data_IF_846112231757
#
_entry.id   IF_846112231757
#
_cell.length_a   1.000
_cell.length_b   1.000
_cell.length_c   1.000
_cell.angle_alpha   90.00
_cell.angle_beta   90.00
_cell.angle_gamma   90.00
#
_symmetry.space_group_name_H-M   'P 1'
#
loop_
_entity.id
_entity.type
_entity.pdbx_description
1 polymer ?
#
# COMPACT_ATOMS: atom_id res chain seq x y z
N UNK A 1 -1.74 17.59 8.77
CA UNK A 1 -2.10 17.26 7.71
C UNK A 1 -1.67 15.39 7.76
N UNK A 2 -1.88 14.44 7.44
CA UNK A 2 -1.73 13.37 7.02
C UNK A 2 -0.40 13.19 6.47
N UNK A 3 1.11 13.08 6.77
CA UNK A 3 2.13 12.99 6.11
C UNK A 3 2.31 12.11 4.91
N UNK A 4 1.99 12.36 3.68
CA UNK A 4 2.16 11.50 2.50
C UNK A 4 3.84 10.56 2.50
N UNK A 5 3.87 9.78 2.78
CA UNK A 5 4.87 8.76 2.66
C UNK A 5 5.36 8.02 1.54
N UNK A 6 6.72 7.96 1.02
CA UNK A 6 7.23 7.44 -0.24
C UNK A 6 7.17 5.77 -0.51
N UNK A 7 6.52 5.36 -0.56
CA UNK A 7 6.36 3.59 -0.50
C UNK A 7 7.94 2.77 -0.90
N UNK A 8 7.81 2.31 0.23
CA UNK A 8 9.08 1.08 0.33
C UNK A 8 8.89 0.19 -0.77
N UNK A 9 10.69 -0.54 -1.29
CA UNK A 9 9.98 -1.45 -2.70
C UNK A 9 9.70 -2.74 -2.45
N UNK A 10 9.48 -3.21 -1.21
CA UNK A 10 8.40 -4.62 -1.30
C UNK A 10 6.45 -3.66 -1.56
N UNK A 11 6.53 -2.52 -1.02
CA UNK A 11 5.24 -1.73 -1.67
C UNK A 11 5.10 -2.00 -2.87
N UNK A 12 5.52 -1.37 -3.52
CA UNK A 12 5.58 -1.32 -5.00
C UNK A 12 5.33 -2.35 -5.81
N UNK A 13 6.44 -3.32 -4.92
CA UNK A 13 5.96 -4.36 -5.76
C UNK A 13 4.72 -5.43 -5.49
N UNK A 14 4.38 -5.04 -4.10
CA UNK A 14 2.62 -5.51 -3.45
C UNK A 14 2.03 -4.73 -4.63
N UNK A 15 1.86 -3.18 -4.98
CA UNK A 15 0.95 -2.73 -5.72
C UNK A 15 1.33 -3.09 -7.08
N UNK A 16 2.09 -3.45 -7.74
CA UNK A 16 2.21 -4.06 -9.45
C UNK A 16 1.75 -5.30 -9.10
N UNK A 17 2.10 -6.43 -7.41
CA UNK A 17 0.86 -7.94 -7.96
C UNK A 17 -0.36 -7.41 -7.92
N UNK A 18 -0.71 -6.19 -7.30
CA UNK A 18 -2.76 -6.39 -7.55
C UNK A 18 -3.17 -5.01 -8.45
N UNK A 19 -2.16 -4.70 -9.56
CA UNK A 19 -1.93 -4.75 -11.45
C UNK A 19 -2.31 -2.90 -10.87
N UNK A 20 -1.54 -2.25 -9.82
CA UNK A 20 -1.57 -0.78 -9.44
C UNK A 20 0.04 -0.32 -9.94
N UNK A 21 -0.19 0.54 -10.28
CA UNK A 21 0.98 1.77 -10.87
C UNK A 21 1.58 2.30 -9.61
N UNK A 22 2.43 2.02 -8.91
CA UNK A 22 3.33 2.64 -7.49
C UNK A 22 3.63 3.71 -7.82
N UNK A 23 4.11 4.22 -8.89
CA UNK A 23 3.76 5.91 -9.27
C UNK A 23 3.16 7.03 -9.04
N UNK A 24 2.06 6.28 -8.83
CA UNK A 24 0.51 6.84 -8.60
C UNK A 24 0.13 7.34 -7.15
N UNK A 25 0.84 6.48 -6.03
CA UNK A 25 0.90 6.34 -4.62
C UNK A 25 1.44 6.62 -4.33
N UNK A 26 1.20 7.14 -3.02
CA UNK A 26 1.84 6.95 -1.41
C UNK A 26 1.17 6.37 -0.38
N UNK A 27 1.91 5.71 0.69
CA UNK A 27 1.65 5.14 1.49
C UNK A 27 0.74 6.22 2.88
N UNK A 28 -0.04 5.53 3.76
CA UNK A 28 -0.44 6.71 4.90
C UNK A 28 -0.18 5.92 6.34
N UNK A 29 -0.75 4.63 5.69
CA UNK A 29 -0.72 3.96 6.98
C UNK A 29 -0.18 2.28 6.73
N UNK A 30 0.73 1.61 7.89
CA UNK A 30 1.70 0.77 7.02
C UNK A 30 1.49 -0.31 8.64
N UNK A 31 0.49 -1.36 8.53
CA UNK A 31 0.47 -2.32 10.00
C UNK A 31 0.74 -3.83 9.36
N UNK A 32 1.06 -4.70 10.16
CA UNK A 32 1.32 -5.86 9.83
C UNK A 32 -0.02 -6.77 9.49
N UNK A 33 -1.18 -5.94 9.21
CA UNK A 33 -2.25 -6.39 8.76
C UNK A 33 -2.73 -5.89 7.19
N UNK A 34 -2.43 -4.28 7.09
CA UNK A 34 -2.81 -3.79 5.60
C UNK A 34 -1.43 -2.62 5.80
N UNK A 35 -2.30 -2.06 4.14
CA UNK A 35 -1.47 -0.73 3.92
C UNK A 35 -2.38 -0.36 3.54
N UNK A 36 -2.77 1.13 3.67
CA UNK A 36 -3.24 2.43 3.27
C UNK A 36 -2.44 3.21 2.74
N UNK A 37 -3.18 3.05 1.32
CA UNK A 37 -2.60 4.10 0.29
C UNK A 37 -3.31 5.06 0.18
N UNK A 38 -2.45 6.10 -0.60
CA UNK A 38 -3.59 7.37 -1.67
C UNK A 38 -2.74 8.07 -2.65
N UNK A 39 -3.96 7.58 -3.29
CA UNK A 39 -3.47 8.17 -4.77
C UNK A 39 -3.23 10.01 -5.18
N UNK A 40 -2.22 9.69 -5.86
CA UNK A 40 -1.74 11.20 -5.64
C UNK A 40 -2.63 12.36 -6.57
N UNK A 41 -3.60 12.37 -7.15
CA UNK A 41 -3.90 13.01 -7.91
C UNK A 41 -5.71 13.10 -7.25
N UNK A 42 -6.28 11.79 -7.46
CA UNK A 42 -8.01 11.95 -6.44
C UNK A 42 -7.91 11.97 -5.07
N UNK A 43 -6.40 11.74 -4.33
CA UNK A 43 -6.81 11.54 -3.15
C UNK A 43 -7.44 10.75 -2.33
N UNK A 44 -8.12 9.61 -3.27
CA UNK A 44 -8.68 9.10 -2.63
C UNK A 44 -7.91 7.56 -1.89
N UNK A 45 -8.25 7.55 -1.21
CA UNK A 45 -7.00 6.44 -0.08
C UNK A 45 -7.93 5.00 -0.91
N UNK A 46 -6.79 4.00 -0.52
CA UNK A 46 -7.46 2.48 -0.31
C UNK A 46 -6.32 1.45 0.43
N UNK A 47 -7.29 0.94 0.79
CA UNK A 47 -6.57 -0.14 1.68
C UNK A 47 -6.24 -1.60 1.55
N UNK A 48 -4.71 -2.05 1.18
CA UNK A 48 -4.61 -3.44 0.81
C UNK A 48 -4.64 -4.08 1.86
N UNK A 49 -5.20 -5.03 1.76
CA UNK A 49 -4.72 -6.07 2.89
C UNK A 49 -4.09 -6.94 3.23
N UNK A 50 -2.74 -6.89 3.53
CA UNK A 50 -1.52 -7.79 3.64
C UNK A 50 -2.42 -9.16 4.15
N UNK A 51 -2.82 -9.76 3.31
CA UNK A 51 -3.26 -10.97 3.41
C UNK A 51 -1.72 -11.83 4.17
N UNK A 52 -1.35 -12.17 5.37
CA UNK A 52 -0.35 -13.06 5.99
C UNK A 52 -0.64 -14.53 4.91
N UNK A 53 -0.18 -14.93 4.47
CA UNK A 53 0.60 -16.07 4.36
C UNK A 53 0.61 -16.82 5.81
N UNK A 54 -0.59 -16.97 6.53
CA UNK A 54 -0.32 -18.03 7.21
C UNK A 54 0.42 -19.33 6.72
N UNK A 55 1.41 -19.27 6.67
CA UNK A 55 2.43 -20.25 6.92
C UNK A 55 1.63 -21.73 7.19
N UNK A 56 0.67 -22.31 7.38
CA UNK A 56 0.17 -23.63 8.50
C UNK A 56 1.66 -24.26 8.56
N UNK A 57 1.34 -24.50 10.23
CA UNK A 57 1.72 -25.62 10.60
C UNK A 57 3.20 -26.06 10.78
#
# INVERSE_FOLDING_TARGET
MKQQKRLQRWMKELLKQKGLNPRNWYYIKNTPQELVIIHRHSLRPRTIKKEILKKGT
#
